data_IF_182399617748
#
_entry.id   IF_182399617748
#
_cell.length_a   1.000
_cell.length_b   1.000
_cell.length_c   1.000
_cell.angle_alpha   90.00
_cell.angle_beta   90.00
_cell.angle_gamma   90.00
#
_symmetry.space_group_name_H-M   'P 1'
#
loop_
_entity.id
_entity.type
_entity.pdbx_description
1 polymer ?
#
# COMPACT_ATOMS: atom_id res chain seq x y z
N UNK A 1 -13.28 18.45 -16.64
CA UNK A 1 -12.94 18.16 -17.92
C UNK A 1 -11.69 16.93 -17.39
N UNK A 2 -12.19 15.96 -17.84
CA UNK A 2 -11.22 14.46 -17.57
C UNK A 2 -9.59 14.55 -18.43
N UNK A 3 -8.92 14.71 -17.61
CA UNK A 3 -7.48 14.82 -18.59
C UNK A 3 -7.55 13.67 -18.79
N UNK A 4 -6.98 13.89 -20.60
CA UNK A 4 -6.20 12.43 -21.19
C UNK A 4 -5.13 11.67 -20.25
N UNK A 5 -5.19 10.58 -20.36
CA UNK A 5 -4.79 9.31 -19.76
C UNK A 5 -3.39 9.59 -20.10
N UNK A 6 -2.55 9.95 -19.59
CA UNK A 6 -0.85 10.36 -19.71
C UNK A 6 -0.05 8.98 -20.32
N UNK A 7 0.20 9.12 -21.27
CA UNK A 7 1.28 7.76 -21.22
C UNK A 7 2.40 7.55 -19.95
N UNK A 8 2.55 6.25 -19.54
CA UNK A 8 3.14 5.76 -18.58
C UNK A 8 4.38 5.99 -18.77
N UNK A 9 5.34 6.91 -18.05
CA UNK A 9 6.90 7.67 -18.40
C UNK A 9 7.87 6.66 -17.09
N UNK A 10 6.98 6.35 -16.09
CA UNK A 10 7.56 5.55 -15.21
C UNK A 10 7.34 4.80 -14.46
N UNK A 11 7.76 3.98 -13.93
CA UNK A 11 7.82 2.82 -12.78
C UNK A 11 8.20 2.76 -11.75
N UNK A 12 7.10 2.82 -10.75
CA UNK A 12 7.54 3.09 -9.63
C UNK A 12 7.05 1.60 -8.18
N UNK A 13 8.64 1.07 -7.98
CA UNK A 13 8.27 -0.32 -7.53
C UNK A 13 8.85 -0.12 -6.09
N UNK A 14 7.80 -0.36 -4.87
CA UNK A 14 7.52 -0.40 -3.72
C UNK A 14 7.94 -1.53 -3.21
N UNK A 15 8.99 -1.88 -2.37
CA UNK A 15 9.57 -3.28 -1.54
C UNK A 15 9.02 -3.43 -0.35
N UNK A 16 7.86 -3.89 -0.09
CA UNK A 16 7.69 -4.42 1.67
C UNK A 16 6.16 -3.23 1.65
N UNK A 17 5.42 -4.12 2.60
CA UNK A 17 3.99 -3.24 2.66
C UNK A 17 4.12 -2.37 4.16
N UNK A 18 4.95 -1.71 4.78
CA UNK A 18 4.75 -0.98 6.05
C UNK A 18 4.42 0.46 6.25
N UNK A 19 4.25 0.72 6.77
CA UNK A 19 3.69 2.13 7.43
C UNK A 19 3.82 3.18 6.62
N UNK A 20 5.24 3.28 6.10
CA UNK A 20 5.59 4.59 5.13
C UNK A 20 5.22 4.28 3.84
N UNK A 21 5.02 3.23 3.54
CA UNK A 21 4.44 2.81 1.78
C UNK A 21 3.02 2.78 1.71
N UNK A 22 2.39 2.31 3.30
CA UNK A 22 0.83 2.81 2.94
C UNK A 22 0.23 4.17 3.38
N UNK A 23 1.03 5.36 3.89
CA UNK A 23 1.16 6.20 3.47
C UNK A 23 0.98 7.10 2.34
N UNK A 24 2.77 6.52 1.69
CA UNK A 24 2.87 6.68 0.76
C UNK A 24 1.78 6.44 -0.44
N UNK A 25 1.22 5.49 -0.59
CA UNK A 25 0.03 4.86 -1.54
C UNK A 25 -1.10 5.79 -1.24
N UNK A 26 -1.13 5.95 0.19
CA UNK A 26 -2.62 7.17 0.02
C UNK A 26 -2.53 7.90 -0.25
N UNK A 27 -1.18 8.95 -0.48
CA UNK A 27 -1.00 9.27 -0.42
C UNK A 27 -1.70 9.96 -1.96
N UNK A 28 -0.83 9.23 -2.39
CA UNK A 28 -0.48 8.71 -4.52
C UNK A 28 -2.11 8.95 -4.86
N UNK A 29 -2.95 7.68 -4.24
CA UNK A 29 -4.33 7.87 -4.38
C UNK A 29 -5.06 9.45 -4.38
N UNK A 30 -4.78 9.95 -2.78
CA UNK A 30 -5.23 10.94 -3.03
C UNK A 30 -4.92 12.21 -4.01
N UNK A 31 -3.72 12.04 -4.25
CA UNK A 31 -2.81 12.85 -5.59
C UNK A 31 -2.27 12.26 -6.27
N UNK A 32 -2.90 11.55 -7.69
CA UNK A 32 -1.73 10.26 -8.65
C UNK A 32 -0.95 11.43 -8.90
N UNK A 33 0.34 11.25 -9.30
CA UNK A 33 1.43 11.29 -9.98
C UNK A 33 1.13 10.86 -11.46
N UNK A 34 0.90 12.44 -12.35
CA UNK A 34 0.77 11.99 -13.95
C UNK A 34 2.30 11.17 -14.76
N UNK A 35 1.50 10.09 -15.52
CA UNK A 35 2.84 9.03 -16.05
C UNK A 35 3.60 8.49 -15.15
N UNK A 36 3.07 8.07 -13.42
CA UNK A 36 3.33 7.24 -12.88
C UNK A 36 2.92 5.71 -12.79
N UNK A 37 3.39 4.69 -12.96
CA UNK A 37 2.76 3.74 -12.10
C UNK A 37 3.48 2.66 -11.34
N UNK A 38 2.35 2.84 -10.15
CA UNK A 38 2.90 2.00 -9.05
C UNK A 38 2.69 0.84 -9.04
N UNK A 39 3.65 0.50 -8.35
CA UNK A 39 3.70 -1.49 -7.88
C UNK A 39 3.98 -1.56 -6.10
N UNK A 40 2.95 -2.30 -5.89
CA UNK A 40 3.86 -3.11 -3.78
C UNK A 40 3.96 -4.06 -4.45
N UNK A 41 5.37 -4.53 -4.06
CA UNK A 41 5.35 -5.99 -4.09
C UNK A 41 5.64 -6.20 -2.16
N UNK A 42 5.22 -7.37 -1.57
CA UNK A 42 4.85 -7.28 -0.18
C UNK A 42 4.73 -8.96 -0.10
N UNK A 43 5.06 -9.34 1.21
CA UNK A 43 4.65 -10.86 1.45
C UNK A 43 3.75 -11.03 2.58
N UNK A 44 2.99 -9.82 2.83
CA UNK A 44 1.80 -9.69 3.61
C UNK A 44 0.77 -8.70 3.04
N UNK A 45 -0.65 -9.06 3.16
CA UNK A 45 -1.94 -8.66 2.62
C UNK A 45 -2.31 -7.54 3.51
N UNK A 46 -1.96 -7.93 4.73
CA UNK A 46 -1.89 -6.71 6.35
C UNK A 46 -0.94 -6.41 6.52
N UNK A 47 -1.15 -4.82 7.17
CA UNK A 47 0.18 -4.87 8.02
C UNK A 47 -0.17 -3.94 9.38
N UNK A 48 0.06 -4.51 10.46
CA UNK A 48 -0.06 -4.24 11.27
C UNK A 48 0.36 -2.58 12.05
N UNK A 49 -0.56 -1.92 12.45
CA UNK A 49 -0.19 -0.82 12.92
C UNK A 49 0.07 -0.94 14.34
N UNK A 50 1.62 -0.74 14.56
CA UNK A 50 1.86 -1.27 16.03
C UNK A 50 2.15 -1.18 16.98
N UNK A 51 1.17 0.56 17.03
CA UNK A 51 0.70 1.12 18.14
C UNK A 51 -0.63 0.87 18.88
N UNK A 52 -1.34 -0.35 18.00
CA UNK A 52 -2.41 -1.04 18.16
C UNK A 52 -2.49 -2.82 18.82
N UNK A 53 -0.97 -3.10 18.28
CA UNK A 53 -1.16 -4.20 19.11
C UNK A 53 -1.10 -4.54 20.22
N UNK A 54 -0.52 -3.71 21.23
CA UNK A 54 -1.16 -4.28 22.65
C UNK A 54 -2.05 -3.77 23.16
N UNK A 55 -2.77 -3.95 22.25
CA UNK A 55 -4.66 -3.63 22.73
C UNK A 55 -5.18 -4.25 21.86
N UNK A 56 -4.79 -5.16 20.68
CA UNK A 56 -4.95 -6.17 20.13
C UNK A 56 -4.78 -7.61 20.91
N UNK A 57 -3.47 -8.10 21.19
CA UNK A 57 -3.68 -8.90 22.27
C UNK A 57 -3.75 -8.82 23.47
N UNK A 58 -4.41 -7.65 23.96
CA UNK A 58 -5.56 -7.30 24.93
C UNK A 58 -6.99 -7.86 24.63
N UNK A 59 -7.21 -7.82 23.51
CA UNK A 59 -8.46 -8.49 23.21
C UNK A 59 -9.52 -6.82 23.31
N UNK A 60 -8.94 -5.43 23.05
CA UNK A 60 -9.22 -4.44 23.11
C UNK A 60 -9.72 -3.93 20.91
N UNK A 61 -8.79 -4.35 20.27
CA UNK A 61 -9.11 -4.52 18.90
C UNK A 61 -9.15 -5.58 17.98
N UNK A 62 -10.09 -6.27 17.24
CA UNK A 62 -10.31 -6.47 16.56
C UNK A 62 -9.08 -7.40 15.65
N UNK A 63 -8.44 -7.95 14.19
CA UNK A 63 -7.46 -8.37 13.78
C UNK A 63 -7.30 -7.13 12.50
N UNK A 64 -8.79 -6.80 12.34
CA UNK A 64 -9.29 -5.44 10.73
C UNK A 64 -9.01 -4.24 11.44
N UNK A 65 -9.38 -3.89 12.83
CA UNK A 65 -8.83 -2.75 13.29
C UNK A 65 -7.34 -2.71 13.96
N UNK A 66 -6.37 -3.04 14.04
CA UNK A 66 -5.33 -3.65 14.40
C UNK A 66 -4.78 -3.56 13.29
N UNK A 67 -4.88 -3.70 12.07
CA UNK A 67 -4.08 -3.96 10.58
C UNK A 67 -4.85 -3.06 9.39
N UNK A 68 -3.94 -2.73 8.73
CA UNK A 68 -4.22 -1.81 7.25
C UNK A 68 -4.68 -2.90 5.87
N UNK A 69 -5.43 -2.81 5.51
CA UNK A 69 -5.49 -3.82 4.33
C UNK A 69 -4.72 -3.44 3.05
N UNK A 70 -3.68 -3.93 3.03
CA UNK A 70 -2.73 -3.29 1.74
C UNK A 70 -3.36 -3.38 0.21
N UNK A 71 -4.71 -4.45 0.05
CA UNK A 71 -5.43 -4.98 -0.84
C UNK A 71 -6.02 -3.41 -1.40
N UNK A 72 -7.28 -3.40 -0.44
CA UNK A 72 -7.96 -2.50 -0.50
C UNK A 72 -7.14 -0.72 -0.28
N UNK A 73 -6.04 -1.04 0.04
CA UNK A 73 -5.04 0.23 -0.30
C UNK A 73 -4.50 0.77 -1.67
N UNK A 74 -4.12 -0.40 -2.23
CA UNK A 74 -3.66 -0.82 -3.37
C UNK A 74 -4.59 -0.50 -4.94
N UNK A 75 -5.77 -0.83 -4.07
CA UNK A 75 -7.08 -0.54 -5.49
C UNK A 75 -7.31 0.92 -5.35
N UNK A 76 -7.82 1.81 -3.93
CA UNK A 76 -7.73 2.61 -3.90
C UNK A 76 -6.68 4.06 -4.51
N UNK A 77 -5.44 3.76 -4.57
CA UNK A 77 -4.25 3.99 -5.32
C UNK A 77 -3.69 3.52 -6.57
N UNK A 78 -4.40 2.61 -7.24
CA UNK A 78 -4.33 2.26 -8.63
C UNK A 78 -3.26 1.84 -8.65
N UNK A 79 -2.72 0.83 -7.65
CA UNK A 79 -1.35 0.90 -7.27
C UNK A 79 -1.08 -0.95 -7.81
N UNK A 80 -0.80 -1.35 -8.47
CA UNK A 80 -0.33 -3.20 -8.79
C UNK A 80 -0.13 -3.26 -7.10
N UNK A 81 -0.31 -4.81 -6.77
CA UNK A 81 -0.25 -5.07 -5.98
C UNK A 81 0.23 -6.64 -6.06
N UNK A 82 1.78 -7.34 -5.86
CA UNK A 82 2.26 -7.82 -6.13
C UNK A 82 2.75 -8.96 -4.35
N UNK A 83 1.92 -10.16 -3.84
CA UNK A 83 2.05 -10.54 -3.11
C UNK A 83 3.64 -11.91 -2.75
N UNK A 84 4.79 -11.09 -2.87
CA UNK A 84 5.76 -11.57 -2.88
C UNK A 84 7.48 -11.08 -2.13
N UNK A 85 7.89 -12.13 -2.35
CA UNK A 85 9.81 -11.71 -2.13
C UNK A 85 10.38 -11.34 -2.79
N UNK A 86 11.28 -10.21 -2.07
CA UNK A 86 12.59 -9.90 -3.15
C UNK A 86 13.41 -10.85 -2.51
N UNK A 87 14.41 -11.67 -3.25
CA UNK A 87 14.94 -12.61 -3.56
C UNK A 87 16.35 -12.80 -3.70
N UNK A 88 16.70 -11.08 -3.88
CA UNK A 88 18.45 -10.51 -4.81
C UNK A 88 18.05 -9.30 -4.79
N UNK A 89 19.54 -8.85 -4.30
CA UNK A 89 19.84 -7.09 -4.47
C UNK A 89 21.10 -7.53 -5.14
#
# INVERSE_FOLDING_TARGET
MQAAPQPITTDLVLVGGGHSHAIALKKFAMKPLPGVRITLITDNAHTPYSGMLPGHVAGFYSYDEAHIDLRRLAVFSKAQLYLDQGIGM
#
